data_IF_457921715494
#
_entry.id   IF_457921715494
#
_cell.length_a   1.000
_cell.length_b   1.000
_cell.length_c   1.000
_cell.angle_alpha   90.00
_cell.angle_beta   90.00
_cell.angle_gamma   90.00
#
_symmetry.space_group_name_H-M   'P 1'
#
loop_
_entity.id
_entity.type
_entity.pdbx_description
1 polymer ?
#
# COMPACT_ATOMS: atom_id res chain seq x y z
N UNK A 1 -41.19 -34.98 -44.79
CA UNK A 1 -41.38 -34.50 -46.05
C UNK A 1 -39.96 -33.81 -46.42
N UNK A 2 -38.53 -34.26 -47.03
CA UNK A 2 -38.07 -34.99 -47.73
C UNK A 2 -36.77 -35.02 -48.09
N UNK A 3 -35.86 -35.65 -47.56
CA UNK A 3 -34.80 -36.58 -48.08
C UNK A 3 -34.04 -35.82 -49.25
N UNK A 4 -33.04 -35.87 -49.74
CA UNK A 4 -32.13 -36.38 -50.57
C UNK A 4 -30.36 -36.43 -50.50
N UNK A 5 -29.68 -36.72 -49.78
CA UNK A 5 -28.82 -37.84 -50.16
C UNK A 5 -28.04 -37.24 -51.33
N UNK A 6 -27.11 -37.50 -52.10
CA UNK A 6 -25.97 -38.30 -53.21
C UNK A 6 -24.73 -36.84 -52.85
N UNK A 7 -23.60 -37.72 -53.13
CA UNK A 7 -22.97 -39.07 -53.39
C UNK A 7 -21.50 -38.20 -54.26
N UNK A 8 -20.22 -38.55 -53.30
CA UNK A 8 -18.86 -39.14 -53.99
C UNK A 8 -18.59 -38.85 -55.64
N UNK A 9 -17.61 -38.53 -56.06
CA UNK A 9 -16.59 -39.09 -57.03
C UNK A 9 -15.11 -38.81 -56.33
N UNK A 10 -14.19 -39.48 -56.32
CA UNK A 10 -13.08 -39.68 -56.52
C UNK A 10 -12.58 -39.49 -57.48
N UNK A 11 -11.45 -38.96 -58.16
CA UNK A 11 -10.84 -39.17 -59.30
C UNK A 11 -9.04 -39.16 -59.14
N UNK A 12 -7.93 -40.34 -59.02
CA UNK A 12 -6.81 -40.70 -58.90
C UNK A 12 -6.33 -40.10 -60.35
N UNK A 13 -5.54 -39.53 -60.51
CA UNK A 13 -4.84 -39.52 -61.58
C UNK A 13 -2.83 -40.08 -61.06
N UNK A 14 -2.26 -40.97 -61.52
CA UNK A 14 -1.11 -41.46 -60.74
C UNK A 14 -0.28 -40.56 -62.36
N UNK A 15 1.21 -39.85 -62.30
CA UNK A 15 1.97 -39.61 -62.90
C UNK A 15 2.98 -39.75 -62.49
N UNK A 16 4.30 -41.08 -63.08
CA UNK A 16 5.13 -41.25 -62.63
C UNK A 16 6.26 -40.72 -63.31
N UNK A 17 7.00 -39.79 -63.31
CA UNK A 17 8.17 -39.19 -63.95
C UNK A 17 9.51 -39.35 -62.87
N UNK A 18 10.40 -39.99 -63.32
CA UNK A 18 11.75 -40.61 -62.34
C UNK A 18 12.79 -39.46 -62.78
N UNK A 19 13.30 -38.55 -61.87
CA UNK A 19 14.59 -37.68 -62.02
C UNK A 19 15.34 -38.44 -61.02
N UNK A 20 16.48 -39.37 -61.42
CA UNK A 20 17.68 -39.38 -60.81
C UNK A 20 18.32 -38.27 -60.48
N UNK A 21 18.04 -37.95 -59.13
CA UNK A 21 19.54 -37.10 -58.48
C UNK A 21 20.51 -37.48 -57.34
N UNK A 22 22.14 -37.87 -57.87
CA UNK A 22 22.77 -37.94 -56.99
C UNK A 22 22.79 -37.53 -55.88
N UNK A 23 22.78 -38.35 -54.65
CA UNK A 23 23.01 -38.16 -53.56
C UNK A 23 24.41 -37.92 -53.21
N UNK A 24 24.41 -36.70 -52.99
CA UNK A 24 26.24 -35.99 -52.15
C UNK A 24 26.18 -36.44 -50.52
N UNK A 25 26.93 -37.47 -50.31
CA UNK A 25 27.01 -37.80 -49.07
C UNK A 25 27.67 -36.68 -48.25
N UNK A 26 27.43 -36.07 -47.88
CA UNK A 26 27.58 -34.46 -46.95
C UNK A 26 28.86 -35.44 -45.44
N UNK A 27 29.78 -36.04 -45.20
CA UNK A 27 30.36 -36.80 -44.60
C UNK A 27 30.22 -35.36 -43.19
N UNK A 28 30.23 -35.44 -41.71
CA UNK A 28 30.18 -34.49 -41.20
C UNK A 28 31.79 -34.42 -40.58
N UNK A 29 32.22 -33.39 -40.81
CA UNK A 29 33.73 -33.04 -40.37
C UNK A 29 33.74 -33.16 -38.82
N UNK A 30 34.01 -33.76 -38.29
CA UNK A 30 34.57 -33.40 -36.84
C UNK A 30 35.16 -32.22 -36.38
N UNK A 31 34.29 -31.71 -35.82
CA UNK A 31 34.80 -29.87 -35.29
C UNK A 31 35.57 -30.57 -33.74
N UNK A 32 37.19 -30.43 -33.96
CA UNK A 32 38.00 -30.35 -33.11
C UNK A 32 37.43 -29.34 -31.72
N UNK A 33 37.02 -29.74 -30.69
CA UNK A 33 37.06 -29.06 -29.48
C UNK A 33 37.69 -28.16 -29.22
N UNK A 34 38.13 -26.67 -29.57
CA UNK A 34 38.90 -26.57 -29.13
C UNK A 34 37.88 -26.00 -27.59
N UNK A 35 38.93 -26.29 -26.46
CA UNK A 35 38.33 -25.91 -25.19
C UNK A 35 38.41 -24.47 -25.39
N UNK A 36 36.68 -23.46 -25.47
CA UNK A 36 37.40 -21.97 -24.54
C UNK A 36 37.57 -22.04 -23.20
N UNK A 37 37.96 -21.30 -23.08
CA UNK A 37 38.34 -21.13 -21.29
C UNK A 37 36.85 -20.79 -20.74
N UNK A 38 36.35 -21.54 -20.29
CA UNK A 38 35.02 -21.48 -19.21
C UNK A 38 35.36 -20.21 -18.88
N UNK A 39 35.30 -18.63 -19.12
CA UNK A 39 34.61 -17.59 -18.39
C UNK A 39 33.65 -17.93 -17.04
N UNK A 40 34.42 -18.06 -16.06
CA UNK A 40 33.61 -18.29 -14.62
C UNK A 40 32.39 -17.35 -14.70
N UNK A 41 31.26 -16.95 -14.62
CA UNK A 41 30.28 -16.66 -14.34
C UNK A 41 30.34 -16.69 -12.88
N UNK A 42 30.99 -14.70 -12.61
CA UNK A 42 30.62 -14.71 -11.33
C UNK A 42 29.26 -14.43 -11.09
N UNK A 43 28.36 -15.55 -10.64
CA UNK A 43 27.47 -14.85 -9.91
C UNK A 43 27.66 -13.87 -8.58
N UNK A 44 27.72 -12.54 -9.38
CA UNK A 44 27.45 -11.60 -8.58
C UNK A 44 26.21 -11.57 -7.63
N UNK A 45 25.76 -11.90 -6.51
CA UNK A 45 24.85 -11.78 -6.36
C UNK A 45 24.92 -10.47 -5.38
N UNK A 46 24.69 -9.41 -5.24
CA UNK A 46 24.33 -8.35 -4.74
C UNK A 46 23.17 -8.33 -3.76
N UNK A 47 23.16 -8.53 -3.19
CA UNK A 47 21.77 -8.61 -2.32
C UNK A 47 22.23 -7.05 -1.90
N UNK A 48 21.31 -6.26 -2.55
CA UNK A 48 21.69 -4.53 -2.80
C UNK A 48 20.06 -4.50 -1.92
N UNK A 49 20.08 -4.14 -0.40
CA UNK A 49 18.58 -3.93 0.35
C UNK A 49 18.34 -2.78 -0.03
N UNK A 50 17.27 -2.93 -0.83
CA UNK A 50 16.82 -1.14 -1.68
C UNK A 50 16.05 -0.76 -0.42
N UNK A 51 16.02 0.93 0.40
CA UNK A 51 15.28 0.96 0.98
C UNK A 51 14.05 1.85 0.26
N UNK A 52 12.82 1.63 0.40
CA UNK A 52 11.57 2.45 -0.19
C UNK A 52 11.39 3.16 0.86
N UNK A 53 10.96 4.64 0.35
CA UNK A 53 10.66 5.42 1.13
C UNK A 53 9.24 6.44 0.49
N UNK A 54 7.85 6.10 0.57
CA UNK A 54 7.16 6.61 0.39
C UNK A 54 6.76 7.78 1.14
N UNK A 55 6.32 8.97 0.40
CA UNK A 55 6.36 10.39 1.03
C UNK A 55 5.65 11.28 -0.41
N UNK A 56 4.26 11.60 0.86
CA UNK A 56 3.25 12.29 0.66
C UNK A 56 3.75 14.16 0.80
N UNK A 57 3.78 14.95 -0.43
CA UNK A 57 4.06 16.17 -0.65
C UNK A 57 2.41 17.36 0.07
N UNK A 58 2.18 17.98 0.53
CA UNK A 58 0.87 19.03 0.56
C UNK A 58 1.81 20.43 1.04
N UNK A 59 0.55 21.32 0.10
CA UNK A 59 0.63 22.71 0.76
C UNK A 59 0.63 23.00 2.38
N UNK A 60 0.57 24.07 2.44
CA UNK A 60 -0.02 24.96 3.98
C UNK A 60 -1.62 24.62 4.67
N UNK A 61 -2.32 24.64 3.21
CA UNK A 61 -3.71 24.22 3.34
C UNK A 61 -3.89 22.76 3.18
N UNK A 62 -2.65 22.02 3.20
CA UNK A 62 -2.92 20.36 3.17
C UNK A 62 -3.29 19.52 1.81
N UNK A 63 -3.42 20.51 0.84
CA UNK A 63 -3.79 19.98 -0.45
C UNK A 63 -2.28 19.11 -1.20
N UNK A 64 -2.82 17.91 -1.32
CA UNK A 64 -1.45 17.64 -2.28
C UNK A 64 -1.15 18.02 -3.51
N UNK A 65 0.22 18.22 -3.44
CA UNK A 65 1.24 18.66 -4.54
C UNK A 65 1.94 17.45 -5.49
N UNK A 66 1.21 17.24 -6.11
CA UNK A 66 2.01 16.56 -7.47
C UNK A 66 2.53 16.79 -8.65
N UNK A 67 3.03 16.00 -8.98
CA UNK A 67 4.42 16.43 -10.35
C UNK A 67 6.01 17.17 -10.13
N UNK A 68 5.90 16.75 -9.04
CA UNK A 68 7.56 17.03 -8.46
C UNK A 68 8.31 15.75 -8.98
N UNK A 69 9.63 16.47 -9.83
CA UNK A 69 10.64 15.50 -9.98
C UNK A 69 11.78 15.65 -8.90
N UNK A 70 12.37 14.32 -9.12
CA UNK A 70 13.54 13.14 -8.28
C UNK A 70 14.26 14.46 -7.49
N UNK A 71 14.83 15.81 -8.63
CA UNK A 71 15.73 16.58 -8.26
C UNK A 71 15.02 17.20 -6.93
N UNK A 72 13.86 17.69 -6.80
CA UNK A 72 13.41 18.35 -5.69
C UNK A 72 13.20 17.73 -3.85
N UNK A 73 13.92 16.56 -4.27
CA UNK A 73 13.90 15.22 -3.26
C UNK A 73 15.09 15.35 -2.59
N UNK A 74 15.36 15.23 -1.02
CA UNK A 74 16.67 14.93 -0.85
C UNK A 74 16.49 13.69 0.55
N UNK A 75 16.77 12.70 0.66
CA UNK A 75 16.56 11.69 1.20
C UNK A 75 18.23 11.79 2.43
N UNK A 76 17.96 11.25 4.03
CA UNK A 76 18.89 11.26 4.96
C UNK A 76 18.69 9.99 5.48
N UNK A 77 19.65 9.04 5.79
CA UNK A 77 19.79 8.13 6.60
C UNK A 77 20.64 8.09 7.65
N UNK A 78 19.90 8.12 8.96
CA UNK A 78 20.83 8.34 10.33
C UNK A 78 21.94 9.64 9.86
N UNK A 79 21.24 10.85 9.57
CA UNK A 79 21.94 12.43 9.39
C UNK A 79 22.74 12.17 8.23
N UNK A 80 22.71 10.95 7.16
CA UNK A 80 23.90 10.54 6.18
C UNK A 80 23.19 10.85 4.91
N UNK A 81 23.46 12.01 4.21
CA UNK A 81 22.72 12.13 2.76
C UNK A 81 22.67 10.56 1.61
N UNK A 82 21.27 10.18 1.15
CA UNK A 82 21.81 9.24 0.40
C UNK A 82 21.82 9.64 -1.23
N UNK A 83 22.05 8.55 -2.23
CA UNK A 83 21.39 8.86 -3.49
C UNK A 83 20.00 8.21 -3.77
N UNK A 84 19.19 8.91 -4.04
CA UNK A 84 18.05 7.86 -4.72
C UNK A 84 18.72 7.71 -6.25
N UNK A 85 18.34 6.44 -5.78
CA UNK A 85 18.65 5.30 -7.08
C UNK A 85 17.58 5.30 -7.48
N UNK A 86 16.01 4.95 -7.15
CA UNK A 86 14.74 4.75 -7.63
C UNK A 86 13.69 6.26 -7.39
N UNK A 87 13.20 6.30 -8.21
CA UNK A 87 12.18 7.02 -8.06
C UNK A 87 11.10 7.28 -9.21
N UNK A 88 9.48 7.00 -8.16
CA UNK A 88 8.48 6.77 -9.50
C UNK A 88 7.43 7.46 -8.47
N UNK A 89 6.31 7.82 -9.07
CA UNK A 89 5.15 8.47 -9.27
C UNK A 89 3.73 7.75 -9.72
N UNK A 90 4.03 6.33 -9.87
CA UNK A 90 2.86 5.90 -10.45
C UNK A 90 1.38 5.79 -9.53
N UNK A 91 0.85 5.79 -10.93
CA UNK A 91 -0.75 5.93 -10.00
C UNK A 91 -0.90 3.89 -10.30
N UNK A 92 -0.66 3.05 -9.48
CA UNK A 92 -0.80 1.62 -8.81
C UNK A 92 -2.15 1.54 -7.96
N UNK A 93 -2.81 -0.05 -8.13
CA UNK A 93 -3.87 0.11 -7.38
C UNK A 93 -3.41 -0.27 -5.67
N UNK A 94 -4.33 0.54 -5.02
CA UNK A 94 -4.20 0.18 -3.40
C UNK A 94 -4.78 -0.83 -3.05
N UNK A 95 -4.26 -1.24 -1.61
CA UNK A 95 -4.98 -1.87 -0.59
C UNK A 95 -5.55 -0.95 0.66
N UNK A 96 -6.63 -0.95 0.66
CA UNK A 96 -7.48 -0.23 1.93
C UNK A 96 -8.14 -0.48 2.88
N UNK A 97 -7.29 -0.53 4.06
CA UNK A 97 -8.29 -0.98 5.01
C UNK A 97 -9.03 0.17 5.57
N UNK A 98 -10.20 -0.25 6.08
CA UNK A 98 -11.59 0.51 6.82
C UNK A 98 -11.74 0.43 8.38
N UNK A 99 -10.95 1.11 9.37
CA UNK A 99 -10.84 0.61 10.93
C UNK A 99 -11.74 1.46 11.65
N UNK A 100 -12.92 0.95 11.75
CA UNK A 100 -14.23 1.87 12.00
C UNK A 100 -14.39 1.59 13.98
N UNK A 101 -14.60 2.70 14.41
CA UNK A 101 -14.78 2.70 15.99
C UNK A 101 -16.34 2.46 15.93
N UNK A 102 -16.92 1.76 16.93
CA UNK A 102 -17.95 1.02 17.03
C UNK A 102 -18.68 1.41 18.44
N UNK A 103 -18.18 1.98 19.70
CA UNK A 103 -18.12 1.94 20.62
C UNK A 103 -19.06 2.78 20.80
N UNK A 104 -19.67 2.86 22.19
CA UNK A 104 -20.37 3.42 22.44
C UNK A 104 -20.05 4.74 22.57
N UNK A 105 -19.39 5.51 22.77
CA UNK A 105 -19.02 7.24 22.63
C UNK A 105 -19.14 7.83 20.79
N UNK A 106 -18.93 6.26 19.87
CA UNK A 106 -19.32 7.07 18.61
C UNK A 106 -21.14 7.15 18.19
N UNK A 107 -21.93 6.75 19.47
CA UNK A 107 -23.43 6.85 18.88
C UNK A 107 -23.80 8.18 17.89
N UNK A 108 -23.69 9.18 18.58
CA UNK A 108 -24.09 10.24 17.98
C UNK A 108 -22.94 10.38 16.46
N UNK A 109 -21.52 10.15 16.09
CA UNK A 109 -21.06 9.97 15.31
C UNK A 109 -21.03 9.20 14.63
N UNK A 110 -21.49 8.23 14.30
CA UNK A 110 -21.65 6.84 13.60
C UNK A 110 -22.37 6.92 12.07
N UNK A 111 -23.40 8.02 12.15
CA UNK A 111 -24.03 8.59 10.88
C UNK A 111 -22.56 9.52 10.39
N UNK A 112 -21.96 9.77 10.74
CA UNK A 112 -20.38 10.41 10.02
C UNK A 112 -19.58 9.72 9.64
N UNK A 113 -19.72 8.60 10.34
CA UNK A 113 -18.41 7.58 10.30
C UNK A 113 -19.20 6.84 9.34
N UNK A 114 -20.29 6.51 8.55
CA UNK A 114 -21.11 5.63 7.75
C UNK A 114 -20.65 6.40 6.51
N UNK A 115 -20.79 7.76 6.64
CA UNK A 115 -20.26 9.09 5.32
C UNK A 115 -19.23 8.87 4.84
N UNK A 116 -18.31 8.85 6.05
CA UNK A 116 -16.78 8.85 6.04
C UNK A 116 -16.25 7.41 4.75
N UNK A 117 -16.90 6.09 5.59
CA UNK A 117 -15.95 5.01 5.16
C UNK A 117 -17.19 5.08 3.45
N UNK A 118 -18.41 5.79 3.04
CA UNK A 118 -19.18 5.38 2.12
C UNK A 118 -17.98 6.71 0.85
N UNK A 119 -17.99 7.86 1.34
CA UNK A 119 -16.90 8.56 0.22
C UNK A 119 -15.76 7.63 0.09
N UNK A 120 -15.39 6.79 0.65
CA UNK A 120 -13.75 6.39 0.64
C UNK A 120 -14.30 5.31 -0.52
N UNK A 121 -15.03 4.61 -0.51
CA UNK A 121 -15.85 3.22 -1.07
C UNK A 121 -16.23 3.83 -2.89
N UNK A 122 -16.69 4.97 -2.89
CA UNK A 122 -16.77 5.89 -4.23
C UNK A 122 -15.45 6.29 -4.87
N UNK A 123 -14.46 6.45 -4.31
CA UNK A 123 -13.19 6.83 -4.70
C UNK A 123 -12.22 5.39 -4.91
N UNK A 124 -13.41 3.93 -5.39
CA UNK A 124 -12.05 3.31 -4.98
C UNK A 124 -12.17 3.17 -7.07
N UNK A 125 -10.95 2.23 -7.22
CA UNK A 125 -11.13 1.89 -8.56
C UNK A 125 -11.03 -0.22 -8.60
N UNK A 126 -11.57 -0.42 -10.04
CA UNK A 126 -11.95 -1.55 -9.87
C UNK A 126 -10.88 -2.56 -9.46
N UNK A 127 -9.49 -2.56 -9.41
CA UNK A 127 -8.00 -2.76 -9.14
C UNK A 127 -8.22 -3.31 -7.86
N UNK A 128 -8.76 -1.69 -7.02
CA UNK A 128 -8.44 -2.23 -5.79
C UNK A 128 -9.10 -2.83 -4.60
N UNK A 129 -7.99 -3.13 -3.31
CA UNK A 129 -8.88 -4.53 -2.40
C UNK A 129 -8.81 -3.68 -1.42
N UNK A 130 -9.97 -4.22 -0.53
CA UNK A 130 -10.62 -3.20 0.80
C UNK A 130 -10.69 -4.27 1.59
N UNK A 131 -11.08 -3.95 3.25
CA UNK A 131 -11.31 -4.73 3.87
C UNK A 131 -11.97 -3.86 5.13
N UNK A 132 -12.49 -4.34 6.01
CA UNK A 132 -13.53 -3.89 7.13
C UNK A 132 -13.05 -4.68 8.21
N UNK A 133 -12.41 -3.97 9.21
CA UNK A 133 -12.87 -3.87 10.83
C UNK A 133 -13.08 -2.86 11.40
N UNK A 134 -14.33 -3.70 12.20
CA UNK A 134 -14.99 -2.67 13.35
C UNK A 134 -14.24 -3.20 14.58
N UNK A 135 -14.43 -2.36 16.05
CA UNK A 135 -13.75 -2.42 16.75
C UNK A 135 -14.77 -1.80 17.83
N UNK A 136 -15.21 -2.77 18.79
CA UNK A 136 -15.43 -1.94 20.17
C UNK A 136 -14.84 -2.33 21.50
N UNK A 137 -15.76 -2.96 22.27
CA UNK A 137 -15.05 -3.57 23.76
C UNK A 137 -14.23 -4.98 22.86
N UNK A 138 -13.88 -5.05 21.43
CA UNK A 138 -13.10 -6.17 20.68
C UNK A 138 -13.12 -5.89 19.33
N UNK A 139 -12.23 -6.29 18.69
CA UNK A 139 -11.89 -6.09 17.30
C UNK A 139 -12.75 -7.41 16.70
N UNK A 140 -13.23 -6.99 15.41
CA UNK A 140 -13.66 -7.99 14.58
C UNK A 140 -13.32 -7.81 13.28
N UNK A 141 -13.17 -8.81 12.21
CA UNK A 141 -12.50 -8.45 11.07
C UNK A 141 -14.35 -8.91 10.19
N UNK A 142 -15.02 -7.27 9.96
CA UNK A 142 -15.97 -7.74 9.42
C UNK A 142 -16.34 -8.13 8.25
N UNK A 143 -15.52 -7.57 7.24
CA UNK A 143 -15.43 -8.12 5.93
C UNK A 143 -13.64 -8.44 5.41
N UNK A 144 -13.65 -9.59 5.15
CA UNK A 144 -12.41 -9.88 4.88
C UNK A 144 -11.48 -8.65 3.58
N UNK A 145 -10.73 -9.15 3.38
CA UNK A 145 -9.47 -8.64 1.48
C UNK A 145 -10.21 -8.67 0.88
N UNK A 146 -11.40 -8.01 -0.16
CA UNK A 146 -12.04 -8.11 -1.63
C UNK A 146 -11.87 -6.95 -1.84
N UNK A 147 -11.47 -7.44 -3.58
CA UNK A 147 -12.34 -6.03 -4.57
C UNK A 147 -13.51 -5.62 -4.46
N UNK A 148 -14.53 -6.26 -3.79
CA UNK A 148 -16.25 -5.85 -3.86
C UNK A 148 -16.52 -5.18 -2.72
N UNK A 149 -16.90 -3.76 -3.11
CA UNK A 149 -16.65 -2.70 -2.30
C UNK A 149 -18.24 -2.85 -1.39
N UNK A 150 -19.20 -3.40 -2.48
CA UNK A 150 -20.99 -3.43 -2.04
C UNK A 150 -20.69 -4.21 -0.31
N UNK A 151 -19.89 -5.36 -0.17
CA UNK A 151 -20.11 -6.23 1.04
C UNK A 151 -19.69 -4.89 1.98
N UNK A 152 -18.71 -4.52 1.95
CA UNK A 152 -18.06 -3.55 3.06
C UNK A 152 -19.47 -2.22 3.77
N UNK A 153 -19.89 -1.66 2.00
CA UNK A 153 -21.16 -1.00 2.27
C UNK A 153 -21.99 -1.38 2.81
N UNK A 154 -22.93 -2.59 2.98
CA UNK A 154 -23.59 -3.26 3.34
C UNK A 154 -23.24 -3.26 4.81
N UNK A 155 -22.54 -3.76 5.34
CA UNK A 155 -21.94 -3.98 6.55
C UNK A 155 -21.58 -2.33 7.33
N UNK A 156 -20.96 -1.60 6.75
CA UNK A 156 -21.20 -0.14 7.37
C UNK A 156 -22.12 0.72 7.51
N UNK A 157 -23.09 0.00 6.70
CA UNK A 157 -24.87 0.74 7.08
C UNK A 157 -25.45 0.11 8.22
N UNK A 158 -24.81 -1.56 8.38
CA UNK A 158 -25.86 -2.00 10.02
C UNK A 158 -25.11 -1.93 11.22
N UNK A 159 -23.39 -1.05 10.74
CA UNK A 159 -22.89 -1.13 12.06
C UNK A 159 -23.65 0.04 13.31
N UNK A 160 -23.69 -0.78 14.46
CA UNK A 160 -24.47 -0.21 15.40
C UNK A 160 -23.08 0.55 16.58
N UNK A 161 -23.24 1.56 17.33
CA UNK A 161 -22.61 1.36 18.41
C UNK A 161 -22.91 1.00 19.71
N UNK A 162 -21.89 0.22 20.32
CA UNK A 162 -22.18 -0.72 21.49
C UNK A 162 -20.39 -0.56 22.90
N UNK A 163 -20.89 -0.79 23.69
CA UNK A 163 -19.59 -1.21 24.32
C UNK A 163 -18.53 -0.17 24.47
N UNK A 164 -17.05 -0.95 25.07
CA UNK A 164 -16.16 -0.08 25.44
C UNK A 164 -15.48 0.38 24.02
N UNK A 165 -14.09 0.12 23.98
CA UNK A 165 -13.38 1.10 22.94
C UNK A 165 -11.88 0.23 22.64
N UNK A 166 -11.52 -0.85 22.03
CA UNK A 166 -10.04 -1.41 21.71
C UNK A 166 -9.64 -0.92 20.71
N UNK A 167 -9.55 0.44 20.37
CA UNK A 167 -8.45 0.79 19.12
C UNK A 167 -7.10 0.58 19.10
N UNK A 168 -6.49 -0.16 20.06
CA UNK A 168 -5.29 -0.76 19.66
C UNK A 168 -5.41 -2.17 19.04
N UNK A 169 -6.28 -2.84 19.34
CA UNK A 169 -7.16 -4.42 19.19
C UNK A 169 -7.20 -4.32 17.08
N UNK A 170 -8.03 -3.52 17.67
CA UNK A 170 -8.49 -2.72 15.90
C UNK A 170 -7.26 -2.93 14.96
N UNK A 171 -6.82 -1.71 15.16
CA UNK A 171 -4.90 -1.31 14.43
C UNK A 171 -4.72 -2.60 14.13
N UNK A 172 -4.36 -3.67 15.40
CA UNK A 172 -3.80 -4.42 15.21
C UNK A 172 -4.36 -5.97 14.48
N UNK A 173 -5.91 -5.93 14.35
CA UNK A 173 -6.24 -6.92 13.44
C UNK A 173 -6.03 -6.47 11.90
N UNK A 174 -5.86 -4.91 11.70
CA UNK A 174 -6.01 -4.47 10.68
C UNK A 174 -4.94 -4.47 9.97
N UNK A 175 -3.51 -4.38 10.38
CA UNK A 175 -2.16 -4.50 9.83
C UNK A 175 -1.79 -5.78 9.76
N UNK A 176 -2.63 -6.89 10.33
CA UNK A 176 -2.13 -8.45 10.00
C UNK A 176 -3.54 -8.82 8.85
N UNK A 177 -4.33 -8.04 8.77
CA UNK A 177 -5.20 -8.41 7.59
C UNK A 177 -4.89 -7.80 6.25
N UNK A 178 -4.12 -6.64 6.79
CA UNK A 178 -3.05 -5.96 5.10
C UNK A 178 -2.10 -6.70 4.99
N UNK A 179 -1.85 -7.98 5.77
CA UNK A 179 -0.39 -8.61 5.22
C UNK A 179 -1.05 -9.60 4.17
N UNK A 180 -2.31 -9.56 3.90
CA UNK A 180 -2.52 -10.49 3.05
C UNK A 180 -2.85 -10.08 1.45
N UNK A 181 -2.59 -8.59 1.26
CA UNK A 181 -2.83 -8.21 0.33
C UNK A 181 -0.99 -8.07 -0.11
N UNK A 182 -1.37 -8.34 -1.80
CA UNK A 182 0.31 -8.37 -2.55
C UNK A 182 0.35 -6.79 -3.13
N UNK A 183 -0.66 -6.13 -2.91
CA UNK A 183 -0.74 -4.54 -3.86
C UNK A 183 0.66 -4.02 -2.96
N UNK A 184 1.46 -3.07 -3.51
CA UNK A 184 2.22 -2.35 -2.96
C UNK A 184 2.06 -1.22 -2.60
N UNK A 185 1.05 -0.36 -2.66
CA UNK A 185 0.61 0.66 -2.26
C UNK A 185 -0.76 0.12 -0.98
N UNK A 186 -0.02 0.25 0.16
CA UNK A 186 -0.74 -0.40 1.28
C UNK A 186 -1.62 0.74 2.25
N UNK A 187 -3.00 0.92 2.52
CA UNK A 187 -3.08 2.33 3.80
C UNK A 187 -4.23 1.23 4.41
N UNK A 188 -4.49 2.35 5.76
CA UNK A 188 -5.39 1.93 6.44
C UNK A 188 -6.04 3.07 7.00
N UNK A 189 -7.30 3.97 7.31
CA UNK A 189 -7.99 4.47 7.47
C UNK A 189 -8.77 4.46 8.78
N UNK A 190 -7.92 5.17 10.02
CA UNK A 190 -9.01 4.85 11.18
C UNK A 190 -9.82 5.62 11.32
N UNK A 191 -11.40 5.55 11.89
CA UNK A 191 -12.34 6.32 12.28
C UNK A 191 -12.77 6.01 13.08
N UNK A 192 -12.50 7.01 14.62
CA UNK A 192 -12.91 7.26 15.62
C UNK A 192 -12.72 8.24 16.77
N UNK A 193 -13.63 8.66 17.67
CA UNK A 193 -13.30 10.03 18.69
C UNK A 193 -12.57 9.60 19.05
N UNK A 194 -11.46 8.43 19.18
CA UNK A 194 -10.40 8.77 20.29
C UNK A 194 -10.35 8.06 21.89
N UNK A 195 -11.52 7.04 22.01
CA UNK A 195 -11.46 6.38 23.27
C UNK A 195 -10.54 5.29 22.86
N UNK A 196 -9.61 5.33 23.68
CA UNK A 196 -8.83 3.65 24.33
C UNK A 196 -8.92 3.69 25.42
N UNK A 197 -9.82 2.24 26.01
CA UNK A 197 -9.67 2.06 27.38
C UNK A 197 -9.86 0.21 27.64
N UNK A 198 -9.84 -0.56 26.43
CA UNK A 198 -10.50 -1.65 26.39
C UNK A 198 -9.67 -2.77 25.99
N UNK A 199 -8.35 -2.14 25.26
CA UNK A 199 -7.26 -3.10 24.16
C UNK A 199 -7.13 -4.10 25.07
N UNK A 200 -6.30 -5.02 24.43
CA UNK A 200 -5.33 -6.65 25.03
C UNK A 200 -4.09 -5.97 24.55
N UNK A 201 -3.52 -5.96 23.65
CA UNK A 201 -2.38 -4.89 23.19
C UNK A 201 -2.42 -3.56 24.28
N UNK A 202 -0.37 -3.23 24.28
CA UNK A 202 -0.28 -2.33 24.99
C UNK A 202 0.24 -0.90 23.36
N UNK A 203 0.35 0.24 24.20
CA UNK A 203 0.76 1.14 22.97
C UNK A 203 2.07 0.89 22.22
N UNK A 204 2.97 0.30 23.05
CA UNK A 204 4.52 -0.02 22.83
C UNK A 204 4.24 -1.15 21.51
N UNK A 205 3.29 -2.10 21.79
CA UNK A 205 3.47 -3.36 21.31
C UNK A 205 2.79 -2.68 19.40
N UNK A 206 1.58 -1.94 20.16
CA UNK A 206 1.33 -1.72 18.56
C UNK A 206 2.10 -0.61 17.85
N UNK A 207 2.88 0.24 18.33
CA UNK A 207 3.62 1.11 17.93
C UNK A 207 4.98 0.38 17.29
N UNK A 208 5.73 -0.88 17.53
CA UNK A 208 6.49 -1.60 17.27
C UNK A 208 6.04 -2.82 15.76
N UNK A 209 5.10 -2.94 16.00
CA UNK A 209 4.13 -3.64 14.59
C UNK A 209 4.24 -2.34 13.50
N UNK A 210 3.65 -1.45 13.84
CA UNK A 210 3.28 0.13 12.87
C UNK A 210 4.72 0.12 12.72
N UNK A 211 6.09 0.42 13.04
CA UNK A 211 7.35 0.30 12.48
C UNK A 211 7.53 -0.87 11.37
N UNK A 212 7.32 -2.07 11.77
CA UNK A 212 7.50 -3.07 11.16
C UNK A 212 6.91 -2.97 10.05
N UNK A 213 5.61 -2.17 9.78
CA UNK A 213 4.47 -2.70 8.67
C UNK A 213 5.04 -1.22 7.51
N UNK A 214 4.86 -1.92 5.99
CA UNK A 214 4.90 -1.10 5.28
C UNK A 214 3.79 0.06 4.60
N UNK A 215 2.76 0.23 5.61
CA UNK A 215 1.29 0.53 5.67
C UNK A 215 1.23 2.00 6.36
N UNK A 216 0.57 3.03 5.45
CA UNK A 216 0.05 4.36 5.89
C UNK A 216 -0.94 4.26 6.61
N UNK A 217 -0.70 4.93 7.73
CA UNK A 217 -2.18 4.71 8.93
C UNK A 217 -2.60 6.12 8.52
N UNK A 218 -3.21 6.47 7.88
CA UNK A 218 -4.50 8.34 8.22
C UNK A 218 -5.38 7.61 9.02
N UNK A 219 -5.29 8.75 9.78
CA UNK A 219 -6.42 8.83 11.09
C UNK A 219 -7.70 9.53 11.04
N UNK A 220 -9.16 9.73 11.36
CA UNK A 220 -9.66 10.38 11.07
C UNK A 220 -10.71 10.74 12.44
N UNK A 221 -10.21 11.73 13.20
CA UNK A 221 -10.78 12.14 14.19
C UNK A 221 -12.23 12.69 14.53
N UNK A 222 -13.69 11.73 14.61
CA UNK A 222 -14.91 12.60 14.52
C UNK A 222 -15.26 12.69 16.23
N UNK A 223 -16.04 14.40 16.52
CA UNK A 223 -16.44 14.39 17.40
C UNK A 223 -15.65 14.82 18.57
N UNK A 224 -16.40 15.61 19.41
CA UNK A 224 -15.47 17.14 20.30
C UNK A 224 -15.33 16.20 21.92
N UNK A 225 -15.09 15.01 21.70
CA UNK A 225 -14.76 14.68 23.11
C UNK A 225 -13.53 15.12 23.77
N UNK A 226 -13.20 16.31 24.80
CA UNK A 226 -11.94 16.57 25.26
C UNK A 226 -11.77 16.05 26.72
N UNK A 227 -12.09 14.57 27.18
CA UNK A 227 -11.92 14.36 28.64
C UNK A 227 -10.14 13.71 28.01
N UNK A 228 -9.75 12.73 29.44
CA UNK A 228 -8.60 12.62 29.57
C UNK A 228 -8.50 11.27 28.37
N UNK A 229 -9.22 10.42 28.58
CA UNK A 229 -9.14 9.31 27.90
C UNK A 229 -9.27 9.37 26.26
N UNK A 230 -10.21 10.24 25.48
CA UNK A 230 -10.58 10.64 24.69
C UNK A 230 -8.99 11.24 23.76
N UNK A 231 -8.17 12.32 24.92
CA UNK A 231 -6.79 12.77 24.87
C UNK A 231 -5.75 12.15 24.52
N UNK A 232 -5.86 11.14 25.35
CA UNK A 232 -4.73 9.58 25.02
C UNK A 232 -5.38 9.15 24.11
N UNK A 233 -6.12 8.83 23.28
CA UNK A 233 -6.10 7.86 22.07
C UNK A 233 -5.79 8.76 21.25
N UNK A 234 -6.80 10.02 21.21
CA UNK A 234 -6.18 10.74 19.96
C UNK A 234 -4.36 11.79 19.74
N UNK A 235 -4.35 11.59 21.07
CA UNK A 235 -2.35 11.09 20.96
C UNK A 235 -2.05 9.74 20.62
N UNK A 236 -2.58 8.62 20.28
CA UNK A 236 -1.95 7.89 20.03
C UNK A 236 -2.48 7.54 18.40
N UNK A 237 -3.44 8.14 18.14
CA UNK A 237 -3.65 7.88 16.37
C UNK A 237 -2.72 8.78 15.57
N UNK A 238 -2.58 10.56 16.18
CA UNK A 238 -2.28 11.13 15.78
C UNK A 238 -0.38 10.79 15.47
N UNK A 239 0.28 10.07 16.42
CA UNK A 239 1.42 9.10 16.95
C UNK A 239 1.90 8.58 15.66
N UNK A 240 0.41 7.07 15.80
CA UNK A 240 0.54 6.38 14.75
C UNK A 240 0.73 6.93 13.00
N UNK A 241 -0.28 7.77 13.26
CA UNK A 241 -0.27 8.35 11.28
C UNK A 241 1.52 9.13 11.31
N UNK A 242 1.80 9.79 11.98
CA UNK A 242 2.93 10.47 11.65
C UNK A 242 4.23 8.94 11.54
N UNK A 243 4.19 8.08 12.12
CA UNK A 243 5.46 7.33 12.09
C UNK A 243 5.18 6.58 11.05
N UNK A 244 4.04 6.70 10.61
CA UNK A 244 3.72 5.62 8.97
C UNK A 244 3.92 7.00 8.10
N UNK A 245 3.93 8.01 8.31
CA UNK A 245 4.32 9.36 6.93
C UNK A 245 2.93 9.58 6.62
N UNK A 246 1.71 9.59 6.98
CA UNK A 246 0.73 9.84 7.44
C UNK A 246 0.37 11.19 8.13
N UNK A 247 -1.06 11.06 8.41
CA UNK A 247 -1.60 12.33 9.33
C UNK A 247 -3.07 12.33 10.10
N UNK A 248 -3.55 12.99 10.60
CA UNK A 248 -4.63 12.55 11.42
C UNK A 248 -5.19 14.28 10.49
N UNK A 249 -6.55 13.67 10.54
CA UNK A 249 -7.06 14.69 10.33
C UNK A 249 -8.86 14.78 11.45
N UNK A 250 -9.02 15.97 11.58
CA UNK A 250 -10.14 16.54 12.13
C UNK A 250 -11.64 16.81 11.75
N UNK A 251 -12.23 16.45 11.37
CA UNK A 251 -13.71 16.52 10.88
C UNK A 251 -15.06 16.30 11.42
N UNK A 252 -15.78 16.99 11.05
CA UNK A 252 -17.17 16.97 11.38
C UNK A 252 -18.09 16.64 9.77
N UNK A 253 -19.32 16.26 9.95
CA UNK A 253 -19.61 15.64 8.75
C UNK A 253 -19.56 17.11 7.23
N UNK A 254 -19.16 17.77 7.12
CA UNK A 254 -19.22 18.42 6.19
C UNK A 254 -17.73 18.41 5.71
N UNK A 255 -16.76 18.03 6.35
CA UNK A 255 -15.11 17.19 6.19
C UNK A 255 -15.16 16.68 5.41
N UNK A 256 -15.55 15.38 5.69
CA UNK A 256 -15.41 13.86 5.28
C UNK A 256 -15.01 13.92 4.18
N UNK A 257 -16.11 14.23 3.10
CA UNK A 257 -15.87 13.98 1.44
C UNK A 257 -14.22 14.84 1.22
N UNK A 258 -14.48 16.22 1.61
CA UNK A 258 -12.83 16.68 1.67
C UNK A 258 -11.66 15.75 2.38
N UNK A 259 -11.74 15.08 3.15
CA UNK A 259 -10.52 14.38 3.94
C UNK A 259 -10.74 13.20 2.73
N UNK A 260 -11.61 12.26 2.65
CA UNK A 260 -11.61 11.27 2.27
C UNK A 260 -10.97 11.09 0.72
N UNK A 261 -11.01 12.54 -0.20
CA UNK A 261 -10.34 12.71 -1.46
C UNK A 261 -9.19 13.41 -1.23
N UNK A 262 -8.82 14.11 -0.12
CA UNK A 262 -7.32 14.48 -0.04
C UNK A 262 -6.45 13.46 0.47
N UNK A 263 -7.15 11.94 1.07
CA UNK A 263 -6.58 10.83 1.59
C UNK A 263 -6.17 10.03 -0.38
N UNK A 264 -7.29 9.76 -0.79
CA UNK A 264 -7.15 8.98 -2.31
C UNK A 264 -6.49 9.61 -3.07
N UNK A 265 -6.33 11.04 -3.39
CA UNK A 265 -5.03 11.69 -3.86
C UNK A 265 -3.54 11.63 -3.69
N UNK A 266 -3.63 11.25 -2.19
CA UNK A 266 -2.42 11.35 -1.81
C UNK A 266 -1.91 10.19 -1.85
N UNK A 267 -2.78 9.34 -1.75
CA UNK A 267 -2.71 7.48 -1.77
C UNK A 267 -1.98 6.76 -3.26
N UNK A 268 -2.94 7.92 -4.28
CA UNK A 268 -2.19 7.47 -5.63
C UNK A 268 -1.67 8.44 -6.15
N UNK A 269 -0.70 9.39 -5.87
CA UNK A 269 0.18 10.56 -6.25
C UNK A 269 0.94 10.47 -5.46
N UNK A 270 1.43 9.40 -4.45
CA UNK A 270 2.69 9.90 -3.47
C UNK A 270 3.87 9.58 -4.19
N UNK A 271 5.16 9.75 -4.30
CA UNK A 271 6.02 9.67 -4.28
C UNK A 271 7.02 8.68 -3.87
N UNK A 272 7.82 7.51 -4.36
CA UNK A 272 8.61 6.44 -3.86
C UNK A 272 9.47 7.04 -4.11
N UNK A 273 10.68 7.11 -3.49
CA UNK A 273 12.04 7.38 -2.57
C UNK A 273 12.30 5.97 -2.57
N UNK A 274 13.85 5.00 -3.45
CA UNK A 274 14.63 4.16 -3.28
C UNK A 274 15.94 4.21 -3.34
N UNK A 275 16.75 4.29 -2.04
CA UNK A 275 17.91 4.35 -2.28
C UNK A 275 18.51 3.17 -1.39
N UNK A 276 19.79 2.90 -1.66
CA UNK A 276 20.97 1.67 -0.93
C UNK A 276 21.30 2.47 -0.05
N UNK A 277 21.37 1.74 1.47
CA UNK A 277 22.37 2.23 1.93
C UNK A 277 23.52 2.49 1.91
N UNK A 278 24.38 3.64 2.08
CA UNK A 278 26.05 3.69 1.88
C UNK A 278 27.04 2.26 2.62
N UNK A 279 26.55 2.75 3.69
CA UNK A 279 26.72 1.43 4.85
C UNK A 279 25.81 0.29 5.17
N UNK A 280 26.16 -0.51 4.63
CA UNK A 280 25.25 -1.79 4.62
C UNK A 280 24.85 -2.55 5.69
N UNK A 281 25.04 -1.70 6.90
CA UNK A 281 25.03 -2.81 8.27
C UNK A 281 23.67 -3.21 8.44
N UNK A 282 23.89 -4.24 7.83
CA UNK A 282 23.12 -5.86 8.96
C UNK A 282 23.14 -5.68 10.22
N UNK A 283 22.62 -5.02 10.99
CA UNK A 283 22.77 -4.46 12.54
C UNK A 283 21.69 -4.99 13.19
N UNK A 284 20.35 -5.32 12.73
CA UNK A 284 19.28 -5.09 13.53
C UNK A 284 18.88 -3.75 13.73
N UNK A 285 18.82 -2.78 13.76
CA UNK A 285 18.59 -1.59 14.59
C UNK A 285 17.91 -0.62 13.68
N UNK A 286 17.12 0.58 14.38
CA UNK A 286 16.23 1.22 13.63
C UNK A 286 17.35 2.45 13.43
N UNK A 287 17.35 2.21 12.18
CA UNK A 287 17.54 3.59 10.77
C UNK A 287 16.16 4.74 10.95
N UNK A 288 17.12 6.12 11.39
CA UNK A 288 16.14 7.09 11.02
C UNK A 288 16.24 7.80 10.15
N UNK A 289 15.16 7.80 8.87
CA UNK A 289 15.20 8.53 7.44
C UNK A 289 14.37 9.90 7.75
N UNK A 290 14.86 10.91 7.03
CA UNK A 290 14.52 12.55 7.08
C UNK A 290 14.53 12.65 5.22
N UNK A 291 13.52 13.04 5.34
CA UNK A 291 13.30 13.94 3.92
C UNK A 291 13.43 15.50 3.72
N UNK A 292 13.75 15.68 2.76
CA UNK A 292 13.72 17.16 2.60
C UNK A 292 13.12 17.64 1.10
N UNK A 293 12.19 18.55 0.87
CA UNK A 293 11.57 18.73 -0.58
C UNK A 293 11.86 20.21 -0.77
N UNK A 294 12.30 20.72 -1.88
CA UNK A 294 13.09 21.55 -2.30
C UNK A 294 11.93 22.37 -3.68
N UNK A 295 11.13 23.10 -2.78
CA UNK A 295 9.86 23.81 -4.10
C UNK A 295 10.21 24.18 -5.27
N UNK A 296 9.64 23.77 -6.13
CA UNK A 296 10.04 24.36 -7.51
C UNK A 296 9.87 26.01 -7.38
N UNK A 297 9.94 26.92 -8.49
CA UNK A 297 9.58 28.43 -8.35
C UNK A 297 8.22 28.39 -8.38
N UNK A 298 7.75 29.09 -7.85
CA UNK A 298 6.24 29.71 -8.26
C UNK A 298 5.55 28.87 -6.75
N UNK A 299 6.00 27.88 -5.97
CA UNK A 299 5.50 27.04 -5.23
C UNK A 299 5.57 27.51 -3.76
N UNK A 300 4.78 28.12 -3.27
CA UNK A 300 5.06 28.08 -1.45
C UNK A 300 6.01 26.99 -0.58
N UNK A 301 5.53 26.93 0.56
CA UNK A 301 6.34 26.28 1.54
C UNK A 301 5.57 24.89 0.91
N UNK A 302 5.86 23.40 1.23
CA UNK A 302 5.75 22.67 0.93
C UNK A 302 6.39 21.58 1.87
N UNK A 303 4.83 20.91 2.98
CA UNK A 303 5.20 19.80 3.87
C UNK A 303 5.49 18.10 3.43
N UNK A 304 6.32 17.47 3.73
CA UNK A 304 6.24 16.07 3.17
C UNK A 304 6.42 15.58 4.65
N UNK A 305 5.81 14.09 4.23
CA UNK A 305 5.08 13.56 5.61
C UNK A 305 6.02 12.07 4.96
N UNK A 306 6.71 11.16 5.56
CA UNK A 306 7.35 10.22 5.43
C UNK A 306 7.50 9.22 6.37
N UNK A 307 7.72 7.73 6.73
CA UNK A 307 7.93 6.91 7.51
C UNK A 307 8.73 7.39 8.61
N UNK A 308 9.38 7.29 9.44
CA UNK A 308 10.42 8.20 10.12
C UNK A 308 11.40 7.25 10.00
N UNK A 309 11.24 5.94 10.06
CA UNK A 309 12.34 4.91 10.14
C UNK A 309 12.25 3.50 9.70
N UNK A 310 13.43 2.63 9.58
CA UNK A 310 13.19 1.18 9.13
C UNK A 310 13.98 0.54 10.31
N UNK A 311 13.86 -0.28 10.38
CA UNK A 311 14.67 -1.89 10.74
C UNK A 311 15.52 -2.42 9.95
N UNK A 312 16.60 -2.26 9.83
CA UNK A 312 17.94 -2.78 9.35
C UNK A 312 17.51 -4.77 9.25
N UNK A 313 17.80 -5.01 8.19
CA UNK A 313 17.76 -6.79 8.16
C UNK A 313 18.89 -6.97 9.33
N UNK A 314 18.54 -8.10 10.20
CA UNK A 314 19.92 -8.87 11.21
C UNK A 314 20.18 -10.04 10.17
N UNK A 315 21.83 -10.39 10.18
CA UNK A 315 22.13 -12.03 9.21
C UNK A 315 21.84 -12.65 10.94
#
# INVERSE_FOLDING_TARGET
>A
MGRQRLARIALAVAWAAGSAFGQVKIEPRSRTSSKEPAIPSANLRVDTTLVLVPVTVNDELNHPITGLDKENFRVFDDKVQQTIGAFSTEDEPIALGLVFDTSGSMRDAIPEGRRAAAEFLQLADEHDEFFLVEFDSSARLAVPLTAETGSIRTEVLMTKSAGSTALIDGLYLAINEMKKSKKTKKAIVLISDGGENHSRYTPTEIKNLVTESDVLIYTVALGGRMDAEAGFGLGLMNRIAEMTGAHMYYGGASDLRDIALKIAIELRNRYVLGYTPMEQERDGRYHRIEVKVTPPRGLGKLRAHWRTGYYAPSD
#
